data_IF_940794087206
#
_entry.id   IF_940794087206
#
_cell.length_a   1.000
_cell.length_b   1.000
_cell.length_c   1.000
_cell.angle_alpha   90.00
_cell.angle_beta   90.00
_cell.angle_gamma   90.00
#
_symmetry.space_group_name_H-M   'P 1'
#
loop_
_entity.id
_entity.type
_entity.pdbx_description
1 polymer ?
#
# COMPACT_ATOMS: atom_id res chain seq x y z
N UNK A 1 9.54 -16.89 13.18
CA UNK A 1 10.21 -16.24 11.66
C UNK A 1 9.03 -15.22 11.53
N UNK A 2 8.62 -13.86 11.84
CA UNK A 2 8.17 -13.03 11.29
C UNK A 2 8.11 -12.21 9.93
N UNK A 3 7.98 -12.84 8.79
CA UNK A 3 8.02 -12.73 7.62
C UNK A 3 7.30 -11.65 7.10
N UNK A 4 6.66 -11.14 8.32
CA UNK A 4 5.86 -10.08 8.09
C UNK A 4 6.47 -8.74 8.01
N UNK A 5 6.71 -7.82 6.68
CA UNK A 5 7.32 -6.53 6.60
C UNK A 5 6.42 -5.88 7.51
N UNK A 6 6.92 -5.14 8.42
CA UNK A 6 5.50 -4.10 9.02
C UNK A 6 5.54 -3.21 7.93
N UNK A 7 3.99 -2.70 7.71
CA UNK A 7 3.72 -1.71 6.74
C UNK A 7 4.60 -0.48 6.84
N UNK A 8 4.37 -0.10 7.86
CA UNK A 8 5.58 1.39 8.76
C UNK A 8 6.76 0.77 7.59
N UNK A 9 7.29 -0.05 7.32
CA UNK A 9 9.23 0.12 7.16
C UNK A 9 8.65 0.38 5.01
N UNK A 10 8.01 -0.53 4.58
CA UNK A 10 7.51 -0.11 3.41
C UNK A 10 7.38 1.20 3.06
N UNK A 11 6.09 1.75 3.83
CA UNK A 11 5.90 3.21 3.91
C UNK A 11 7.01 4.19 4.16
N UNK A 12 7.55 3.96 4.81
CA UNK A 12 8.98 4.75 5.11
C UNK A 12 9.93 4.98 4.03
N UNK A 13 10.25 3.51 2.83
CA UNK A 13 10.71 3.22 1.74
C UNK A 13 10.00 3.83 0.32
N UNK A 14 8.83 4.09 0.69
CA UNK A 14 7.95 4.41 -0.43
C UNK A 14 8.22 6.47 -0.67
N UNK A 15 8.27 6.97 1.00
CA UNK A 15 8.55 8.28 0.99
C UNK A 15 9.92 8.81 1.20
N UNK A 16 10.78 7.85 0.41
CA UNK A 16 11.67 8.01 0.13
C UNK A 16 12.05 8.57 -1.36
N UNK A 17 10.85 8.30 -1.72
CA UNK A 17 10.75 8.18 -3.68
C UNK A 17 10.41 10.37 -3.90
N UNK A 18 11.16 11.26 -4.38
CA UNK A 18 10.62 12.19 -4.93
C UNK A 18 9.45 12.61 -5.38
N UNK A 19 8.90 11.72 -5.82
CA UNK A 19 7.45 12.26 -6.44
C UNK A 19 6.31 10.91 -5.69
N UNK A 20 6.37 11.29 -4.14
CA UNK A 20 5.80 10.71 -3.44
C UNK A 20 5.67 11.35 -2.48
N UNK A 21 4.29 12.07 -2.09
CA UNK A 21 3.65 12.75 -1.43
C UNK A 21 3.83 12.07 -0.02
N UNK A 22 2.60 11.61 0.28
CA UNK A 22 2.10 10.14 0.98
C UNK A 22 2.24 8.82 0.62
N UNK A 23 2.46 7.77 1.44
CA UNK A 23 1.97 6.40 1.42
C UNK A 23 1.12 5.63 2.27
N UNK A 24 0.27 4.96 2.24
CA UNK A 24 -0.20 3.87 2.87
C UNK A 24 0.02 2.57 2.21
N UNK A 25 0.58 1.65 3.39
CA UNK A 25 0.81 0.03 3.18
C UNK A 25 -0.43 -0.65 4.09
N UNK A 26 -1.31 -1.27 3.43
CA UNK A 26 -1.79 -2.34 3.78
C UNK A 26 -2.02 -4.01 3.51
N UNK A 27 -2.30 -4.96 4.37
CA UNK A 27 -2.55 -6.46 4.22
C UNK A 27 -3.81 -6.45 3.91
N UNK A 28 -4.00 -7.19 2.48
CA UNK A 28 -5.24 -7.19 2.05
C UNK A 28 -5.23 -9.10 2.22
N UNK A 29 -6.35 -9.50 2.49
CA UNK A 29 -6.72 -10.96 2.65
C UNK A 29 -6.94 -11.44 1.24
N UNK A 30 -6.11 -12.11 1.06
CA UNK A 30 -6.06 -13.23 -0.50
C UNK A 30 -5.71 -14.63 -0.26
N UNK A 31 -6.92 -15.16 -1.33
CA UNK A 31 -7.38 -16.79 -0.92
C UNK A 31 -6.12 -17.36 -1.09
N UNK A 32 -5.28 -16.94 -2.03
CA UNK A 32 -4.22 -18.26 -2.71
C UNK A 32 -3.19 -17.67 -1.54
N UNK A 33 -2.34 -16.65 -1.18
CA UNK A 33 -1.61 -16.67 -0.30
C UNK A 33 -1.57 -16.10 1.48
N UNK A 34 -2.82 -16.13 1.42
CA UNK A 34 -3.76 -15.78 2.72
C UNK A 34 -3.07 -14.17 2.94
N UNK A 35 -2.27 -13.39 2.86
CA UNK A 35 -2.94 -12.06 2.74
C UNK A 35 -1.19 -11.54 1.80
N UNK A 36 -2.03 -10.56 1.07
CA UNK A 36 -0.62 -9.60 -0.08
C UNK A 36 -1.03 -8.00 0.32
N UNK A 37 0.22 -7.51 0.49
CA UNK A 37 0.64 -6.53 0.45
C UNK A 37 0.30 -5.24 -0.48
N UNK A 38 -0.60 -4.60 -0.32
CA UNK A 38 -1.27 -3.01 -1.56
C UNK A 38 -0.49 -2.01 -0.65
N UNK A 39 -0.08 -0.78 -1.33
CA UNK A 39 0.09 -0.12 -1.50
C UNK A 39 -1.12 1.26 -1.78
N UNK A 40 -0.75 2.22 -1.27
CA UNK A 40 -1.79 3.81 -1.40
C UNK A 40 -0.98 4.71 -1.47
N UNK A 41 -0.78 5.35 -2.72
CA UNK A 41 0.46 6.08 -3.22
C UNK A 41 -0.32 7.80 -3.65
N UNK A 42 -0.26 8.60 -2.66
CA UNK A 42 -0.19 10.16 -3.11
C UNK A 42 0.69 10.94 -3.54
N UNK A 43 0.81 10.94 -5.37
CA UNK A 43 1.43 11.15 -6.18
C UNK A 43 2.03 12.65 -6.05
N UNK A 44 3.16 13.10 -5.76
CA UNK A 44 3.27 14.61 -5.58
C UNK A 44 3.85 15.11 -6.78
N UNK A 45 4.37 14.35 -8.32
CA UNK A 45 4.33 14.74 -9.73
C UNK A 45 3.91 13.09 -10.63
N UNK A 46 4.73 13.43 -11.94
CA UNK A 46 4.68 12.31 -12.30
C UNK A 46 5.16 10.73 -11.49
N UNK A 47 4.60 9.94 -12.13
CA UNK A 47 4.59 8.84 -11.00
C UNK A 47 3.50 7.76 -11.09
N UNK A 48 3.96 6.65 -11.86
CA UNK A 48 3.04 5.59 -12.03
C UNK A 48 3.25 4.33 -11.40
N UNK A 49 1.71 3.56 -11.04
CA UNK A 49 1.92 2.07 -9.85
C UNK A 49 3.19 1.40 -10.11
N UNK A 50 3.24 0.83 -11.70
CA UNK A 50 4.58 0.04 -12.33
C UNK A 50 5.92 0.94 -11.07
N UNK A 51 6.19 2.12 -11.28
CA UNK A 51 6.94 2.80 -10.75
C UNK A 51 7.06 2.76 -9.52
N UNK A 52 6.42 3.19 -8.75
CA UNK A 52 6.17 2.69 -6.94
C UNK A 52 6.42 1.37 -6.77
N UNK A 53 5.80 -0.04 -7.83
CA UNK A 53 6.34 -1.03 -7.52
C UNK A 53 7.66 -1.55 -7.90
N UNK A 54 8.32 -1.24 -9.00
CA UNK A 54 9.61 -0.87 -8.94
C UNK A 54 10.74 -0.43 -7.94
N UNK A 55 9.99 0.73 -7.57
CA UNK A 55 10.95 1.09 -6.66
C UNK A 55 11.04 0.12 -5.19
N UNK A 56 9.92 -0.54 -4.97
CA UNK A 56 10.33 -1.62 -3.90
C UNK A 56 11.22 -2.79 -4.14
N UNK A 57 11.08 -3.16 -5.44
CA UNK A 57 11.74 -4.33 -6.18
C UNK A 57 12.92 -4.07 -6.06
N UNK A 58 13.45 -2.86 -6.12
CA UNK A 58 15.05 -2.87 -5.95
C UNK A 58 15.35 -2.67 -4.84
N UNK A 59 14.59 -2.46 -3.94
CA UNK A 59 15.07 -2.30 -2.17
C UNK A 59 15.11 -3.69 -1.62
N UNK A 60 13.44 -4.80 -1.19
CA UNK A 60 13.53 -5.25 -0.90
C UNK A 60 13.31 -6.81 -1.85
N UNK A 61 13.18 -7.64 -1.12
CA UNK A 61 13.04 -9.38 -1.79
C UNK A 61 11.85 -9.29 -1.74
N UNK A 62 11.40 -10.35 -3.40
CA UNK A 62 10.42 -10.91 -3.86
C UNK A 62 9.09 -10.89 -3.16
N UNK A 63 9.53 -11.70 -1.39
CA UNK A 63 8.47 -12.48 -0.45
C UNK A 63 7.45 -10.64 0.24
N UNK A 64 8.66 -9.54 -0.29
CA UNK A 64 7.82 -8.34 0.38
C UNK A 64 7.24 -7.17 -0.56
N UNK A 65 7.09 -7.90 -1.98
CA UNK A 65 6.56 -7.42 -2.83
C UNK A 65 4.89 -6.67 -2.72
N UNK A 66 4.87 -5.83 -3.68
CA UNK A 66 3.62 -5.25 -3.38
C UNK A 66 2.29 -6.02 -4.28
N UNK A 67 2.26 -7.18 -4.17
CA UNK A 67 1.38 -8.36 -5.10
C UNK A 67 0.27 -8.15 -4.52
N UNK A 68 -0.92 -7.29 -3.48
CA UNK A 68 -1.92 -6.91 -3.62
C UNK A 68 -2.54 -5.43 -4.83
N UNK A 69 -0.99 -4.95 -5.58
CA UNK A 69 -1.38 -3.51 -6.02
C UNK A 69 -1.03 -2.60 -6.03
N UNK A 70 -0.34 -1.27 -6.51
CA UNK A 70 -0.58 -0.32 -6.19
C UNK A 70 -1.58 0.59 -6.78
N UNK A 71 -1.85 1.52 -5.40
CA UNK A 71 -3.61 2.43 -6.01
C UNK A 71 -2.81 4.11 -5.90
N UNK A 72 -2.82 5.01 -6.83
CA UNK A 72 -2.61 6.06 -6.99
C UNK A 72 -3.90 6.70 -6.18
N UNK A 73 -3.86 7.53 -5.78
CA UNK A 73 -4.88 7.98 -4.72
C UNK A 73 -4.73 9.72 -4.19
N UNK A 74 -5.81 10.25 -4.22
CA UNK A 74 -5.18 12.08 -4.17
C UNK A 74 -4.83 12.07 -2.87
N UNK A 75 -5.92 11.33 -1.82
CA UNK A 75 -5.37 11.39 -0.40
C UNK A 75 -5.50 9.94 0.51
N UNK A 76 -4.27 9.55 1.35
CA UNK A 76 -4.54 8.97 2.47
C UNK A 76 -5.68 9.24 3.38
N UNK A 77 -6.70 8.88 3.96
CA UNK A 77 -7.73 8.81 5.28
C UNK A 77 -6.72 8.67 6.44
N UNK A 78 -6.62 9.98 7.11
CA UNK A 78 -5.79 10.11 8.31
C UNK A 78 -7.02 10.94 9.01
N UNK A 79 -6.71 10.38 10.40
CA UNK A 79 -7.34 11.05 11.60
C UNK A 79 -7.03 12.07 11.70
N UNK A 80 -8.14 13.10 12.67
CA UNK A 80 -7.79 14.84 13.07
C UNK A 80 -6.08 14.61 13.73
N UNK A 81 -5.66 13.86 14.44
CA UNK A 81 -4.58 13.84 14.39
C UNK A 81 -3.29 13.34 13.99
N UNK A 82 -3.86 13.45 12.70
CA UNK A 82 -2.45 12.42 11.57
C UNK A 82 -2.27 11.32 11.41
N UNK A 83 -3.04 10.61 12.64
CA UNK A 83 -2.40 9.08 12.53
C UNK A 83 -3.25 8.73 11.19
N UNK A 84 -2.70 7.90 10.47
CA UNK A 84 -3.32 6.90 9.80
C UNK A 84 -4.31 6.09 9.84
N UNK A 85 -5.33 6.00 9.15
CA UNK A 85 -6.15 5.41 9.81
C UNK A 85 -6.34 3.60 8.58
N UNK A 86 -4.94 2.87 8.32
CA UNK A 86 -5.26 1.74 8.29
C UNK A 86 -6.40 0.89 8.37
N UNK A 87 -7.49 0.90 9.31
CA UNK A 87 -8.23 0.07 9.28
C UNK A 87 -9.43 0.91 8.11
N UNK A 88 -9.68 1.73 8.02
CA UNK A 88 -10.43 2.49 7.12
C UNK A 88 -10.11 2.31 5.49
N UNK A 89 -9.14 2.10 5.37
CA UNK A 89 -8.34 2.03 4.13
C UNK A 89 -9.09 0.14 3.81
N UNK A 90 -8.54 -0.47 5.11
CA UNK A 90 -8.81 -2.15 4.80
C UNK A 90 -10.23 -2.49 4.38
N UNK A 91 -11.17 -1.42 5.07
CA UNK A 91 -12.47 -1.35 5.26
C UNK A 91 -12.88 -1.44 3.68
N UNK A 92 -12.23 0.16 3.35
CA UNK A 92 -12.47 0.17 1.62
C UNK A 92 -12.13 -0.84 0.67
N UNK A 93 -11.49 -1.39 0.60
CA UNK A 93 -10.67 -2.24 -0.22
C UNK A 93 -11.97 -3.73 -0.04
N UNK A 94 -12.14 -3.57 1.11
CA UNK A 94 -13.43 -5.09 1.42
C UNK A 94 -14.30 -4.65 0.98
N UNK A 95 -14.46 -3.64 1.12
CA UNK A 95 -16.20 -3.24 0.54
C UNK A 95 -15.57 -3.25 -1.21
N UNK A 96 -15.28 -2.53 -1.40
CA UNK A 96 -14.58 -2.55 -3.41
C UNK A 96 -14.50 -4.04 -3.39
N UNK A 97 -13.91 -5.11 -2.82
CA UNK A 97 -13.99 -6.77 -3.35
C UNK A 97 -15.19 -7.38 -3.16
N UNK A 98 -16.47 -6.96 -2.43
CA UNK A 98 -17.57 -7.25 -2.21
C UNK A 98 -18.61 -6.64 -3.02
N UNK A 99 -18.41 -5.37 -4.04
CA UNK A 99 -19.21 -4.85 -4.84
C UNK A 99 -18.66 -5.32 -6.19
N UNK A 100 -17.56 -5.75 -6.06
CA UNK A 100 -17.17 -6.48 -7.45
C UNK A 100 -17.67 -8.29 -7.24
N UNK A 101 -17.71 -8.53 -6.10
CA UNK A 101 -18.31 -10.30 -6.52
C UNK A 101 -19.73 -10.08 -6.29
N UNK A 102 -20.49 -9.13 -6.35
CA UNK A 102 -22.08 -9.33 -6.20
C UNK A 102 -22.53 -9.07 -7.74
#
# INVERSE_FOLDING_TARGET
MDLQVAPAELENLLLKHPNIADCAVIGIPDDDVGERLRAYVVPRGQITEDEVARHVQEHLSEHKFLTGGVELVESIPKSTTGKLLRRQLKDEYLKRLKEQME
#
